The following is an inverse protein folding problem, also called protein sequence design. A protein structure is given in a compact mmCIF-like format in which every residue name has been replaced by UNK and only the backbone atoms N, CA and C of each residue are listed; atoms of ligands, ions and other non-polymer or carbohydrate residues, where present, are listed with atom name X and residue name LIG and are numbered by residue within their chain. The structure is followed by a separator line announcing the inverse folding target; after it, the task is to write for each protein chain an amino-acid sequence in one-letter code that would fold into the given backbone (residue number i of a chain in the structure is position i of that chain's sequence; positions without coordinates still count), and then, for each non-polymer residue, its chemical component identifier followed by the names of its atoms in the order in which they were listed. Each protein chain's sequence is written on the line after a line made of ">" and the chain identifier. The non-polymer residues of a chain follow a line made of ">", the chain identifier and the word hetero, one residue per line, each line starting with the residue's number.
data_IF_119670690233
#
_entry.id   IF_119670690233
#
_cell.length_a   1.000
_cell.length_b   1.000
_cell.length_c   1.000
_cell.angle_alpha   90.00
_cell.angle_beta   90.00
_cell.angle_gamma   90.00
#
_symmetry.space_group_name_H-M   'P 1'
#
loop_
_entity.id
_entity.type
_entity.pdbx_description
1 polymer ?
#
# COMPACT_ATOMS: atom_id res chain seq x y z
N UNK A 1 0.23 13.08 27.21
CA UNK A 1 0.12 12.49 25.75
C UNK A 1 -1.12 12.55 25.28
N UNK A 2 -1.72 13.50 24.75
CA UNK A 2 -2.98 14.16 24.19
C UNK A 2 -3.18 15.16 23.35
N UNK A 3 -2.46 15.36 22.09
CA UNK A 3 -3.24 16.65 21.40
C UNK A 3 -2.65 16.37 20.45
N UNK A 4 -1.31 15.58 19.94
CA UNK A 4 -1.06 15.82 18.57
C UNK A 4 -1.31 14.81 17.77
N UNK A 5 -2.13 13.68 18.02
CA UNK A 5 -2.60 12.92 17.08
C UNK A 5 -3.71 13.76 16.03
N UNK A 6 -4.82 14.60 16.66
CA UNK A 6 -5.64 14.36 15.80
C UNK A 6 -5.80 16.05 14.73
N UNK A 7 -4.43 16.55 15.44
CA UNK A 7 -4.06 17.90 14.07
C UNK A 7 -3.33 17.39 12.44
N UNK A 8 -3.01 16.22 12.70
CA UNK A 8 -2.33 15.39 11.35
C UNK A 8 -3.66 15.04 10.74
N UNK A 9 -4.51 14.57 11.22
CA UNK A 9 -6.11 14.10 10.81
C UNK A 9 -7.16 15.14 10.00
N UNK A 10 -6.95 16.47 10.60
CA UNK A 10 -7.29 17.11 9.77
C UNK A 10 -7.00 17.69 8.86
N UNK A 11 -5.18 17.56 8.51
CA UNK A 11 -4.90 18.45 7.26
C UNK A 11 -4.84 17.22 6.34
N UNK A 12 -4.58 15.94 6.89
CA UNK A 12 -4.95 14.99 5.82
C UNK A 12 -6.09 14.44 5.13
N UNK A 13 -6.92 15.12 5.90
CA UNK A 13 -8.81 15.38 5.57
C UNK A 13 -7.97 16.34 4.43
N UNK A 14 -7.81 17.86 4.55
CA UNK A 14 -8.21 18.81 3.21
C UNK A 14 -7.29 18.48 2.61
N UNK A 15 -6.35 17.91 2.49
CA UNK A 15 -4.94 16.68 1.39
C UNK A 15 -6.16 16.08 0.44
N UNK A 16 -6.78 15.62 0.92
CA UNK A 16 -7.68 14.26 0.17
C UNK A 16 -9.01 15.49 -0.30
N UNK A 17 -9.39 16.40 0.23
CA UNK A 17 -10.87 16.90 -0.29
C UNK A 17 -10.15 18.11 -1.64
N UNK A 18 -8.90 18.94 -1.62
CA UNK A 18 -8.55 19.57 -2.34
C UNK A 18 -7.97 18.56 -3.36
N UNK A 19 -6.81 17.43 -3.30
CA UNK A 19 -6.59 16.43 -4.53
C UNK A 19 -7.24 15.80 -4.77
N UNK A 20 -8.29 15.20 -4.39
CA UNK A 20 -9.57 14.49 -4.55
C UNK A 20 -9.15 12.90 -4.69
N UNK A 21 -9.58 11.80 -4.11
CA UNK A 21 -9.07 10.47 -3.31
C UNK A 21 -8.94 9.67 -4.87
N UNK A 22 -9.29 10.26 -6.03
CA UNK A 22 -8.56 9.81 -7.55
C UNK A 22 -7.36 9.60 -7.76
N UNK A 23 -6.75 10.98 -7.80
CA UNK A 23 -5.24 11.41 -7.74
C UNK A 23 -4.64 11.01 -6.30
N UNK A 24 -5.11 10.58 -4.88
CA UNK A 24 -4.08 10.27 -4.00
C UNK A 24 -4.15 8.78 -4.06
N UNK A 25 -5.08 7.86 -4.74
CA UNK A 25 -5.27 6.49 -4.75
C UNK A 25 -4.15 5.89 -6.06
N UNK A 26 -4.31 7.03 -6.59
CA UNK A 26 -3.13 6.37 -8.24
C UNK A 26 -1.27 6.70 -7.52
N UNK A 27 -1.40 7.61 -7.26
CA UNK A 27 0.03 7.98 -6.65
C UNK A 27 -0.03 7.78 -5.38
N UNK A 28 -0.52 6.84 -4.51
CA UNK A 28 -0.32 5.95 -3.10
C UNK A 28 -0.41 4.74 -3.65
N UNK A 29 -0.82 4.35 -4.65
CA UNK A 29 -0.77 2.85 -5.03
C UNK A 29 0.90 2.62 -5.58
N UNK A 30 1.33 3.09 -6.42
CA UNK A 30 2.88 3.22 -6.86
C UNK A 30 4.10 3.39 -5.42
N UNK A 31 3.54 4.56 -4.50
CA UNK A 31 4.66 4.86 -3.58
C UNK A 31 4.36 3.62 -2.74
N UNK A 32 3.04 3.29 -2.03
CA UNK A 32 2.34 2.36 -1.61
C UNK A 32 3.46 0.90 -2.03
N UNK A 33 3.33 0.48 -3.50
CA UNK A 33 4.19 -0.70 -3.78
C UNK A 33 5.48 -0.79 -3.71
N UNK A 34 6.16 0.77 -3.82
CA UNK A 34 7.60 0.76 -3.51
C UNK A 34 8.45 0.50 -2.18
N UNK A 35 7.26 1.22 -1.11
CA UNK A 35 7.42 1.64 0.29
C UNK A 35 7.37 -0.59 0.55
N UNK A 36 5.91 -0.66 0.08
CA UNK A 36 6.19 -2.52 -0.23
C UNK A 36 7.54 -3.32 0.30
N UNK A 37 7.21 -3.03 -1.09
CA UNK A 37 9.04 -3.83 -1.59
C UNK A 37 10.03 -3.44 -1.11
N UNK A 38 10.46 -2.17 -0.41
CA UNK A 38 11.44 -1.90 0.32
C UNK A 38 11.02 -2.48 1.69
N UNK A 39 9.96 -2.41 2.70
CA UNK A 39 9.58 -2.87 3.80
C UNK A 39 9.75 -4.94 3.49
N UNK A 40 9.49 -5.28 3.09
CA UNK A 40 9.74 -6.75 2.27
C UNK A 40 11.02 -6.99 2.30
N UNK A 41 11.99 -6.64 1.68
CA UNK A 41 13.19 -6.62 1.47
C UNK A 41 14.05 -6.44 2.97
N UNK A 42 13.65 -5.43 3.82
CA UNK A 42 14.42 -4.63 4.78
C UNK A 42 13.52 -5.69 5.51
N UNK A 43 12.92 -6.27 5.85
CA UNK A 43 11.87 -7.49 7.03
C UNK A 43 12.70 -8.86 5.73
N UNK A 44 13.30 -9.45 5.47
CA UNK A 44 13.29 -10.46 4.29
C UNK A 44 15.39 -10.66 4.89
N UNK A 45 15.82 -9.40 5.37
CA UNK A 45 16.74 -9.51 5.84
C UNK A 45 17.25 -9.23 7.74
N UNK A 46 15.86 -9.51 8.43
CA UNK A 46 15.66 -9.71 8.96
C UNK A 46 14.94 -10.93 9.70
N UNK A 47 14.35 -11.41 8.59
CA UNK A 47 13.46 -12.53 8.62
C UNK A 47 13.97 -13.81 8.05
N UNK A 48 15.28 -13.71 7.11
CA UNK A 48 16.14 -14.62 6.71
C UNK A 48 16.15 -16.24 7.92
N UNK A 49 15.98 -15.93 9.08
CA UNK A 49 15.82 -16.73 10.16
C UNK A 49 14.03 -17.72 10.13
N UNK A 50 12.99 -17.27 9.17
CA UNK A 50 11.34 -17.73 9.23
C UNK A 50 10.69 -17.84 7.83
N UNK A 51 11.42 -18.66 6.96
CA UNK A 51 10.43 -19.06 5.97
C UNK A 51 9.06 -19.00 6.12
N UNK A 52 8.68 -18.29 4.40
CA UNK A 52 8.25 -18.98 3.31
C UNK A 52 6.91 -18.51 4.09
N UNK A 53 5.60 -17.62 3.88
CA UNK A 53 4.11 -17.83 3.69
C UNK A 53 3.45 -16.54 2.79
N UNK A 54 2.44 -16.78 2.39
CA UNK A 54 2.01 -15.47 2.24
C UNK A 54 2.52 -15.02 0.10
N UNK A 55 2.24 -15.61 -0.87
CA UNK A 55 1.57 -16.00 -1.83
C UNK A 55 0.56 -14.57 -2.31
N UNK A 56 1.38 -14.42 -3.75
CA UNK A 56 0.45 -13.48 -4.71
C UNK A 56 -0.89 -13.92 -4.55
N UNK A 57 -1.64 -12.45 -4.35
CA UNK A 57 -2.84 -12.13 -4.95
C UNK A 57 -2.88 -11.47 -5.69
N UNK A 58 -2.96 -11.77 -7.35
CA UNK A 58 -3.44 -11.09 -8.28
C UNK A 58 -4.40 -11.82 -9.25
N UNK A 59 -5.22 -12.47 -9.11
CA UNK A 59 -6.19 -13.07 -10.30
C UNK A 59 -6.74 -11.96 -10.94
N UNK A 60 -6.34 -11.21 -11.95
CA UNK A 60 -7.39 -10.01 -12.65
C UNK A 60 -6.68 -10.08 -13.79
N UNK A 61 -7.48 -11.06 -14.77
CA UNK A 61 -7.40 -10.54 -16.35
C UNK A 61 -6.77 -11.69 -17.04
N UNK A 62 -6.56 -12.64 -17.95
CA UNK A 62 -6.77 -13.55 -19.42
C UNK A 62 -7.53 -13.88 -19.51
N UNK A 63 -8.63 -14.29 -20.71
CA UNK A 63 -8.62 -15.48 -22.08
C UNK A 63 -8.88 -16.19 -21.87
N UNK A 64 -10.66 -16.85 -22.62
CA UNK A 64 -10.65 -17.20 -23.68
C UNK A 64 -10.82 -18.50 -23.71
N UNK A 65 -11.21 -19.51 -23.33
CA UNK A 65 -11.70 -20.64 -24.25
C UNK A 65 -13.01 -21.48 -23.93
N UNK A 66 -14.19 -20.84 -24.37
CA UNK A 66 -15.11 -21.66 -25.94
C UNK A 66 -14.47 -23.43 -25.51
N UNK A 67 -15.13 -24.04 -25.38
CA UNK A 67 -16.09 -25.35 -25.31
C UNK A 67 -17.64 -25.40 -24.52
#
# INVERSE_FOLDING_TARGET
>A
MRLVLPNCLVVAALIILVFGTKKLRTLGGDLGSAIKGFKKAMNDDDDSAKKTSAEEETPAQKLSHKE
#
